data_IF_975236464327
#
_entry.id   IF_975236464327
#
_cell.length_a   1.000
_cell.length_b   1.000
_cell.length_c   1.000
_cell.angle_alpha   90.00
_cell.angle_beta   90.00
_cell.angle_gamma   90.00
#
_symmetry.space_group_name_H-M   'P 1'
#
loop_
_entity.id
_entity.type
_entity.pdbx_description
1 polymer ?
#
# COMPACT_ATOMS: atom_id res chain seq x y z
N UNK A 1 -30.78 -14.10 7.22
CA UNK A 1 -29.78 -13.91 6.43
C UNK A 1 -29.21 -12.90 5.47
N UNK A 2 -28.54 -12.82 5.47
CA UNK A 2 -27.34 -11.56 5.09
C UNK A 2 -27.90 -11.70 3.48
N UNK A 3 -28.48 -10.92 2.69
CA UNK A 3 -28.24 -10.94 1.10
C UNK A 3 -27.17 -11.04 0.42
N UNK A 4 -25.87 -12.50 -0.25
CA UNK A 4 -25.04 -12.79 -0.74
C UNK A 4 -25.17 -11.29 -1.68
N UNK A 5 -24.22 -10.55 -1.60
CA UNK A 5 -23.56 -9.83 -3.00
C UNK A 5 -22.30 -10.37 -4.11
N UNK A 6 -22.59 -10.50 -4.73
CA UNK A 6 -21.09 -11.21 -5.83
C UNK A 6 -20.85 -9.96 -6.75
N UNK A 7 -19.22 -10.13 -6.87
CA UNK A 7 -18.99 -9.09 -7.87
C UNK A 7 -17.67 -10.05 -9.06
N UNK A 8 -17.89 -10.65 -10.08
CA UNK A 8 -17.29 -11.85 -11.21
C UNK A 8 -16.95 -10.89 -12.44
N UNK A 9 -15.23 -10.62 -12.55
CA UNK A 9 -15.10 -10.07 -13.71
C UNK A 9 -14.53 -11.30 -14.13
N UNK A 10 -14.15 -11.20 -15.72
CA UNK A 10 -13.19 -12.19 -16.32
C UNK A 10 -12.92 -11.16 -17.01
N UNK A 11 -10.99 -11.36 -17.31
CA UNK A 11 -10.39 -10.14 -18.00
C UNK A 11 -10.67 -9.64 -19.52
N UNK A 12 -11.37 -11.02 -20.33
CA UNK A 12 -11.56 -10.88 -21.46
C UNK A 12 -12.69 -9.85 -22.11
N UNK A 13 -13.93 -10.37 -20.53
CA UNK A 13 -15.33 -10.08 -21.36
C UNK A 13 -16.01 -8.76 -20.15
N UNK A 14 -15.26 -8.58 -19.41
CA UNK A 14 -15.77 -7.45 -18.05
C UNK A 14 -14.83 -6.16 -18.41
N UNK A 15 -14.05 -6.10 -19.06
CA UNK A 15 -13.13 -4.78 -19.48
C UNK A 15 -14.04 -4.10 -20.87
N UNK A 16 -14.75 -2.94 -19.72
CA UNK A 16 -15.29 -1.83 -20.78
C UNK A 16 -14.54 -1.14 -21.58
N UNK A 17 -15.01 -1.03 -22.79
CA UNK A 17 -14.68 0.12 -23.74
C UNK A 17 -15.35 1.75 -23.22
N UNK A 18 -16.33 1.46 -22.64
CA UNK A 18 -17.04 2.79 -21.97
C UNK A 18 -16.79 2.92 -20.65
N UNK A 19 -16.73 4.30 -20.03
CA UNK A 19 -16.59 4.75 -18.98
C UNK A 19 -17.70 3.88 -17.77
N UNK A 20 -17.59 2.91 -17.09
CA UNK A 20 -18.32 2.60 -15.71
C UNK A 20 -17.76 3.24 -14.71
N UNK A 21 -19.29 3.79 -14.04
CA UNK A 21 -18.73 4.35 -12.89
C UNK A 21 -18.93 3.21 -12.03
N UNK A 22 -18.20 4.17 -10.86
CA UNK A 22 -17.64 3.33 -9.56
C UNK A 22 -18.69 3.56 -8.75
N UNK A 23 -19.31 2.72 -7.96
CA UNK A 23 -20.14 2.56 -6.55
C UNK A 23 -19.80 3.70 -5.84
N UNK A 24 -20.72 4.83 -5.03
CA UNK A 24 -20.29 5.26 -4.10
C UNK A 24 -19.50 4.85 -2.67
N UNK A 25 -18.67 5.86 -2.11
CA UNK A 25 -17.97 5.36 -0.80
C UNK A 25 -19.19 5.42 0.08
N UNK A 26 -18.52 3.95 0.93
CA UNK A 26 -19.85 4.13 1.95
C UNK A 26 -18.80 4.74 3.43
N UNK A 27 -19.47 5.38 4.47
CA UNK A 27 -18.84 5.66 5.39
C UNK A 27 -18.85 4.94 6.62
N UNK A 28 -17.69 4.53 7.01
CA UNK A 28 -17.66 3.71 8.11
C UNK A 28 -17.16 2.15 7.97
N UNK A 29 -17.54 2.13 6.48
CA UNK A 29 -17.18 0.74 5.84
C UNK A 29 -15.78 0.53 5.41
N UNK A 30 -14.87 -0.17 5.63
CA UNK A 30 -13.62 -0.66 5.04
C UNK A 30 -13.78 -0.52 3.27
N UNK A 31 -15.01 -0.57 2.68
CA UNK A 31 -15.52 -0.60 1.29
C UNK A 31 -14.40 -1.42 0.47
N UNK A 32 -14.74 -2.96 1.15
CA UNK A 32 -13.48 -3.76 0.68
C UNK A 32 -13.99 -4.78 -0.65
N UNK A 33 -15.67 -4.63 -0.90
CA UNK A 33 -16.24 -4.91 -1.75
C UNK A 33 -16.25 -3.83 -3.16
N UNK A 34 -15.84 -4.59 -4.39
CA UNK A 34 -15.56 -3.80 -5.30
C UNK A 34 -16.41 -2.60 -5.74
N UNK A 35 -16.03 -1.31 -6.23
CA UNK A 35 -16.89 -0.60 -6.84
C UNK A 35 -17.20 -0.83 -8.11
N UNK A 36 -16.47 -1.43 -9.22
CA UNK A 36 -16.71 -2.23 -10.25
C UNK A 36 -17.33 -3.33 -10.64
N UNK A 37 -18.59 -3.85 -10.28
CA UNK A 37 -19.41 -4.61 -10.05
C UNK A 37 -19.58 -5.87 -10.95
N UNK A 38 -19.85 -5.21 -12.10
CA UNK A 38 -19.78 -6.28 -12.99
C UNK A 38 -19.22 -5.72 -14.22
N UNK A 39 -18.46 -5.03 -14.50
CA UNK A 39 -17.58 -4.21 -15.73
C UNK A 39 -16.66 -3.50 -14.72
N UNK A 40 -15.05 -3.03 -15.36
CA UNK A 40 -14.50 -2.17 -15.13
C UNK A 40 -14.17 -1.12 -16.60
N UNK A 41 -13.79 -0.32 -16.92
CA UNK A 41 -13.14 0.72 -17.57
C UNK A 41 -12.15 -0.05 -18.12
N UNK A 42 -11.57 0.78 -19.02
CA UNK A 42 -10.20 0.57 -19.61
C UNK A 42 -9.03 1.12 -18.59
N UNK A 43 -9.73 2.12 -18.43
CA UNK A 43 -8.76 3.33 -17.43
C UNK A 43 -9.11 2.99 -15.87
N UNK A 44 -10.03 2.30 -15.60
CA UNK A 44 -10.44 1.97 -14.56
C UNK A 44 -9.44 1.13 -13.19
N UNK A 45 -9.37 1.38 -12.36
CA UNK A 45 -8.16 0.64 -11.39
C UNK A 45 -8.95 0.67 -10.28
N UNK A 46 -8.70 -0.72 -9.84
CA UNK A 46 -9.31 -1.30 -8.16
C UNK A 46 -7.60 -1.72 -7.55
N UNK A 47 -7.45 -1.56 -6.44
CA UNK A 47 -6.26 -2.34 -5.69
C UNK A 47 -6.90 -2.68 -3.81
N UNK A 48 -6.37 -4.19 -3.95
CA UNK A 48 -6.86 -4.20 -2.15
C UNK A 48 -5.30 -4.53 -2.36
N UNK A 49 -4.43 -4.18 -1.45
CA UNK A 49 -3.22 -3.85 -0.82
C UNK A 49 -3.26 -3.91 0.78
N UNK A 50 -2.02 -5.33 0.53
CA UNK A 50 -1.39 -5.61 2.27
C UNK A 50 -0.11 -5.66 2.05
N UNK A 51 0.64 -5.03 3.10
CA UNK A 51 1.81 -5.26 3.79
C UNK A 51 2.06 -5.60 5.04
N UNK A 52 3.39 -6.16 5.31
CA UNK A 52 3.95 -6.59 6.55
C UNK A 52 5.41 -6.34 6.80
N UNK A 53 6.22 -5.97 7.87
CA UNK A 53 7.56 -5.71 7.88
C UNK A 53 8.05 -6.35 9.33
N UNK A 54 8.81 -7.17 9.82
CA UNK A 54 9.20 -7.27 10.83
C UNK A 54 10.08 -6.57 11.63
N UNK A 55 10.05 -6.19 13.04
CA UNK A 55 10.91 -5.61 13.66
C UNK A 55 12.03 -5.99 13.78
N UNK A 56 12.63 -7.41 13.53
CA UNK A 56 13.33 -8.12 14.39
C UNK A 56 14.31 -8.24 13.65
N UNK A 57 13.97 -8.66 12.05
CA UNK A 57 15.01 -8.74 11.09
C UNK A 57 14.53 -7.86 10.03
N UNK A 58 14.18 -7.09 9.82
CA UNK A 58 13.53 -6.16 8.44
C UNK A 58 13.32 -7.21 7.80
N UNK A 59 13.00 -8.42 7.59
CA UNK A 59 12.33 -9.08 6.95
C UNK A 59 10.90 -8.31 6.32
N UNK A 60 10.54 -8.24 5.03
CA UNK A 60 8.97 -7.66 4.71
C UNK A 60 8.17 -8.08 3.25
N UNK A 61 7.44 -7.84 2.91
CA UNK A 61 6.21 -8.24 2.59
C UNK A 61 5.32 -8.12 1.92
N UNK A 62 4.68 -7.60 0.77
CA UNK A 62 3.77 -6.78 0.48
C UNK A 62 2.78 -7.30 -1.02
N UNK A 63 1.84 -7.75 -0.94
CA UNK A 63 0.68 -7.82 -1.45
C UNK A 63 -0.45 -6.96 -2.02
N UNK A 64 -0.23 -7.19 -3.37
CA UNK A 64 -0.98 -5.79 -4.66
C UNK A 64 -2.39 -6.67 -5.18
N UNK A 65 -2.99 -6.56 -5.25
CA UNK A 65 -4.49 -7.69 -5.74
C UNK A 65 -5.05 -6.75 -6.70
N UNK A 66 -4.88 -6.84 -7.82
CA UNK A 66 -5.71 -5.47 -8.72
C UNK A 66 -6.80 -6.12 -9.55
N UNK A 67 -7.91 -4.94 -9.95
CA UNK A 67 -8.65 -4.95 -11.21
C UNK A 67 -8.36 -3.85 -12.20
N UNK A 68 -7.59 -4.06 -13.03
CA UNK A 68 -7.47 -3.40 -14.49
C UNK A 68 -7.26 -3.99 -15.85
N UNK A 69 -7.54 -3.24 -16.54
CA UNK A 69 -7.34 -2.96 -18.16
C UNK A 69 -5.55 -3.54 -18.60
N UNK A 70 -4.84 -3.40 -17.41
CA UNK A 70 -3.26 -3.46 -17.84
C UNK A 70 -3.05 -5.10 -17.92
N UNK A 71 -3.88 -6.12 -17.31
CA UNK A 71 -3.82 -7.26 -17.42
C UNK A 71 -4.24 -8.16 -18.58
N UNK A 72 -4.90 -7.48 -19.57
CA UNK A 72 -5.36 -7.62 -20.82
C UNK A 72 -4.15 -8.43 -21.56
N UNK A 73 -3.31 -7.51 -21.23
CA UNK A 73 -2.03 -7.79 -22.33
C UNK A 73 -0.95 -9.34 -21.66
N UNK A 74 -1.99 -9.70 -20.73
CA UNK A 74 -1.34 -10.73 -19.82
C UNK A 74 -2.06 -11.95 -19.30
N UNK A 75 -3.60 -12.13 -20.08
CA UNK A 75 -4.77 -12.65 -20.05
C UNK A 75 -4.85 -13.01 -18.75
N UNK A 76 -4.51 -11.87 -17.96
CA UNK A 76 -5.25 -11.88 -16.43
C UNK A 76 -5.48 -10.92 -15.59
N UNK A 77 -6.06 -11.09 -14.78
CA UNK A 77 -6.08 -9.66 -13.64
C UNK A 77 -4.94 -9.77 -12.43
N UNK A 78 -4.02 -8.94 -12.16
CA UNK A 78 -3.08 -9.05 -12.00
C UNK A 78 -2.90 -9.31 -9.99
N UNK A 79 -2.18 -9.96 -9.25
CA UNK A 79 -1.67 -10.41 -8.47
C UNK A 79 -0.64 -9.93 -8.19
N UNK A 80 0.25 -9.12 -7.70
CA UNK A 80 1.89 -8.34 -7.18
C UNK A 80 2.27 -9.19 -5.85
N UNK A 81 3.22 -9.59 -5.42
CA UNK A 81 3.68 -10.48 -4.60
C UNK A 81 5.10 -9.85 -4.41
N UNK A 82 5.89 -9.32 -3.72
CA UNK A 82 7.19 -8.83 -2.90
C UNK A 82 7.85 -9.48 -2.04
N UNK A 83 8.41 -9.75 -1.70
CA UNK A 83 9.47 -10.33 -0.48
C UNK A 83 10.67 -9.80 -0.41
N UNK A 84 11.38 -9.56 0.61
CA UNK A 84 12.79 -9.66 1.13
C UNK A 84 13.40 -9.70 2.46
N UNK A 85 14.00 -10.93 2.67
CA UNK A 85 14.78 -11.46 3.45
C UNK A 85 15.56 -9.98 4.14
N UNK A 86 16.47 -10.96 5.70
CA UNK A 86 17.29 -9.97 6.24
C UNK A 86 18.81 -10.12 5.32
N UNK A 87 19.46 -10.38 5.02
CA UNK A 87 19.77 -10.58 3.89
C UNK A 87 20.19 -9.94 2.63
N UNK A 88 19.11 -9.30 2.34
CA UNK A 88 18.69 -8.35 1.13
C UNK A 88 18.45 -9.05 -0.02
N UNK A 89 18.31 -10.42 0.10
CA UNK A 89 17.46 -11.08 -0.96
C UNK A 89 15.97 -11.13 -1.36
N UNK A 90 15.61 -10.96 -2.11
CA UNK A 90 14.43 -10.35 -2.99
C UNK A 90 13.59 -11.27 -3.74
N UNK A 91 12.18 -11.85 -3.53
CA UNK A 91 11.38 -12.70 -4.33
C UNK A 91 10.34 -11.84 -4.97
N UNK A 92 10.15 -11.78 -5.99
CA UNK A 92 9.13 -11.59 -7.01
C UNK A 92 8.42 -11.78 -7.73
N UNK A 93 7.00 -11.80 -8.21
CA UNK A 93 6.10 -12.13 -8.84
C UNK A 93 4.64 -11.59 -9.18
N UNK A 94 4.97 -11.55 -10.58
CA UNK A 94 3.18 -10.66 -10.87
C UNK A 94 2.72 -12.23 -11.77
N UNK A 95 1.25 -12.25 -11.09
CA UNK A 95 0.64 -13.40 -11.11
C UNK A 95 -0.54 -12.92 -12.17
N UNK A 96 -0.81 -13.17 -13.27
CA UNK A 96 -2.05 -13.46 -13.79
C UNK A 96 -2.95 -14.12 -14.15
N UNK A 97 -4.19 -13.95 -13.17
CA UNK A 97 -5.38 -15.02 -13.30
C UNK A 97 -6.59 -14.18 -13.66
N UNK A 98 -7.11 -15.04 -14.88
CA UNK A 98 -8.38 -14.64 -15.80
C UNK A 98 -9.51 -14.05 -14.70
N UNK A 99 -9.89 -15.21 -13.77
CA UNK A 99 -11.53 -14.69 -13.18
C UNK A 99 -10.93 -13.72 -11.85
N UNK A 100 -11.89 -13.21 -11.63
CA UNK A 100 -11.85 -12.53 -10.01
C UNK A 100 -13.08 -12.38 -9.79
N UNK A 101 -13.76 -12.65 -8.70
CA UNK A 101 -14.86 -12.88 -7.48
C UNK A 101 -14.52 -12.58 -6.37
N UNK A 102 -15.39 -11.52 -5.98
CA UNK A 102 -15.26 -11.03 -4.60
C UNK A 102 -17.18 -11.16 -4.60
N UNK A 103 -16.73 -11.85 -3.36
CA UNK A 103 -18.37 -12.29 -2.55
C UNK A 103 -18.83 -11.30 -1.40
N UNK A 104 -19.73 -10.82 -0.69
CA UNK A 104 -19.90 -10.09 0.73
C UNK A 104 -21.10 -11.72 0.83
N UNK A 105 -20.64 -12.18 2.25
CA UNK A 105 -21.66 -13.51 2.27
C UNK A 105 -21.41 -13.31 4.23
N UNK A 106 -22.35 -13.77 4.47
CA UNK A 106 -21.97 -14.47 6.03
C UNK A 106 -21.28 -13.54 6.99
N UNK A 107 -20.90 -12.39 6.90
CA UNK A 107 -20.00 -11.20 7.38
C UNK A 107 -18.85 -11.14 7.40
N UNK A 108 -18.54 -11.85 6.10
CA UNK A 108 -17.11 -11.60 5.49
C UNK A 108 -17.18 -11.32 4.40
N UNK A 109 -16.19 -10.79 3.57
CA UNK A 109 -15.89 -10.38 2.15
C UNK A 109 -15.05 -11.21 1.61
N UNK A 110 -14.98 -11.92 0.82
CA UNK A 110 -13.69 -13.17 0.30
C UNK A 110 -13.49 -12.75 -1.61
N UNK A 111 -12.44 -12.39 -1.22
CA UNK A 111 -11.59 -12.22 -3.02
C UNK A 111 -10.89 -13.53 -3.42
N UNK A 112 -11.49 -13.99 -4.59
CA UNK A 112 -10.85 -14.90 -5.44
C UNK A 112 -10.49 -14.84 -6.49
N UNK A 113 -8.55 -15.26 -7.01
CA UNK A 113 -8.47 -14.94 -8.37
C UNK A 113 -7.85 -16.10 -8.60
N UNK A 114 -8.43 -16.53 -9.72
CA UNK A 114 -8.17 -18.09 -9.98
C UNK A 114 -8.06 -18.40 -11.50
N UNK A 115 -7.41 -18.91 -12.22
CA UNK A 115 -7.37 -19.86 -13.08
C UNK A 115 -7.27 -21.23 -13.15
N UNK A 116 -8.47 -21.38 -13.38
CA UNK A 116 -9.06 -23.20 -13.88
C UNK A 116 -8.33 -23.87 -14.42
N UNK A 117 -7.69 -23.40 -15.54
CA UNK A 117 -6.75 -24.26 -16.42
C UNK A 117 -5.54 -24.42 -15.74
N UNK A 118 -5.12 -23.95 -15.15
CA UNK A 118 -3.49 -23.97 -14.37
C UNK A 118 -3.88 -24.28 -12.49
N UNK A 119 -5.04 -24.01 -12.17
CA UNK A 119 -5.12 -24.51 -10.84
C UNK A 119 -4.69 -23.70 -10.37
N UNK A 120 -4.66 -22.51 -10.65
CA UNK A 120 -3.93 -21.37 -9.83
C UNK A 120 -4.60 -20.20 -8.90
N UNK A 121 -4.64 -20.47 -7.29
CA UNK A 121 -5.69 -19.28 -6.81
C UNK A 121 -4.91 -19.09 -5.82
N UNK A 122 -5.48 -17.13 -6.16
CA UNK A 122 -4.99 -16.32 -5.01
C UNK A 122 -6.64 -16.20 -3.87
N UNK A 123 -6.45 -15.89 -3.02
CA UNK A 123 -7.86 -15.59 -2.52
C UNK A 123 -7.39 -14.78 -0.69
N UNK A 124 -8.24 -13.74 -0.67
CA UNK A 124 -8.33 -13.07 0.31
C UNK A 124 -9.52 -13.35 1.26
N UNK A 125 -9.79 -13.36 2.38
CA UNK A 125 -11.45 -13.25 3.42
C UNK A 125 -11.17 -11.97 4.66
N UNK A 126 -11.81 -11.09 4.42
CA UNK A 126 -12.17 -9.42 5.20
C UNK A 126 -13.00 -10.01 6.17
N UNK A 127 -12.75 -9.61 7.31
CA UNK A 127 -14.53 -9.77 8.12
C UNK A 127 -14.68 -8.04 7.97
N UNK A 128 -16.34 -8.37 8.54
CA UNK A 128 -16.84 -7.52 8.58
C UNK A 128 -16.63 -5.65 8.94
N UNK A 129 -16.06 -6.10 9.97
CA UNK A 129 -15.62 -5.41 11.10
C UNK A 129 -14.34 -4.86 10.82
N UNK A 130 -13.89 -5.30 9.44
CA UNK A 130 -11.76 -5.43 9.31
C UNK A 130 -11.10 -5.62 10.51
N UNK A 131 -11.28 -6.54 11.33
CA UNK A 131 -10.86 -6.85 12.58
C UNK A 131 -9.54 -8.01 12.19
N UNK A 132 -10.22 -8.64 11.12
CA UNK A 132 -9.39 -10.21 10.80
C UNK A 132 -8.96 -9.82 8.74
N UNK A 133 -7.92 -10.50 8.63
CA UNK A 133 -8.04 -10.72 7.14
C UNK A 133 -7.10 -11.70 6.81
N UNK A 134 -7.21 -13.11 5.97
CA UNK A 134 -6.73 -13.99 5.85
C UNK A 134 -6.35 -13.94 4.22
N UNK A 135 -5.21 -14.03 4.04
CA UNK A 135 -4.87 -14.23 2.63
C UNK A 135 -4.10 -15.68 2.22
N UNK A 136 -4.61 -16.55 1.41
CA UNK A 136 -4.08 -17.38 1.16
C UNK A 136 -3.97 -17.70 0.17
N UNK A 137 -2.38 -18.78 -0.74
CA UNK A 137 -1.90 -18.76 -2.02
C UNK A 137 -1.83 -19.96 -2.57
N UNK A 138 -2.14 -20.24 -3.01
CA UNK A 138 -2.13 -22.02 -4.19
C UNK A 138 -1.99 -21.38 -5.32
N UNK A 139 -0.70 -21.51 -6.13
CA UNK A 139 -0.28 -21.46 -7.37
C UNK A 139 1.14 -22.02 -7.87
N UNK A 140 0.67 -23.75 -8.17
CA UNK A 140 1.47 -24.49 -8.65
C UNK A 140 2.99 -23.86 -8.79
N UNK A 141 3.83 -24.68 -7.95
CA UNK A 141 4.81 -24.23 -8.33
C UNK A 141 5.63 -22.44 -8.72
N UNK A 142 4.77 -22.10 -7.60
CA UNK A 142 5.21 -21.12 -7.97
C UNK A 142 4.89 -20.29 -6.45
N UNK A 143 3.62 -20.30 -5.52
CA UNK A 143 3.82 -19.70 -4.61
C UNK A 143 2.35 -20.33 -3.87
N UNK A 144 2.76 -20.98 -2.29
CA UNK A 144 1.78 -21.49 -1.81
C UNK A 144 1.88 -21.30 -0.51
N UNK A 145 0.68 -21.01 0.66
CA UNK A 145 0.99 -20.55 2.28
C UNK A 145 -0.22 -19.44 2.50
N UNK A 146 0.15 -18.65 3.40
CA UNK A 146 -1.00 -17.90 4.10
C UNK A 146 -0.51 -16.48 4.33
N UNK A 147 -1.14 -15.71 4.41
CA UNK A 147 -0.60 -14.33 5.41
C UNK A 147 -2.29 -14.01 5.77
N UNK A 148 -1.89 -12.86 7.10
CA UNK A 148 -3.05 -12.96 8.14
C UNK A 148 -2.50 -11.78 8.72
N UNK A 149 -3.14 -11.01 8.92
CA UNK A 149 -3.40 -9.45 10.01
C UNK A 149 -4.67 -9.47 10.90
N UNK A 150 -4.65 -9.16 11.78
CA UNK A 150 -4.95 -8.73 12.79
C UNK A 150 -5.32 -7.16 13.27
N UNK A 151 -6.15 -6.37 13.19
CA UNK A 151 -6.24 -5.11 13.21
C UNK A 151 -5.95 -4.83 14.62
N UNK A 152 -4.89 -3.86 15.07
CA UNK A 152 -4.53 -3.18 15.98
C UNK A 152 -5.83 -2.11 17.09
N UNK A 153 -5.56 -2.29 18.30
CA UNK A 153 -6.70 -1.25 18.82
C UNK A 153 -6.59 0.00 18.49
N UNK A 154 -7.78 0.64 18.27
CA UNK A 154 -7.52 2.58 18.13
C UNK A 154 -7.38 2.36 16.87
N UNK A 155 -7.31 1.75 15.41
CA UNK A 155 -7.23 2.37 14.40
C UNK A 155 -8.42 1.50 13.64
N UNK A 156 -9.22 2.22 13.63
CA UNK A 156 -10.39 1.29 12.11
C UNK A 156 -9.88 1.76 10.67
N UNK A 157 -9.21 2.78 10.99
CA UNK A 157 -9.24 3.78 9.56
C UNK A 157 -10.58 4.10 8.80
N UNK A 158 -11.39 4.11 9.64
CA UNK A 158 -12.85 3.47 8.96
C UNK A 158 -13.40 5.38 8.75
N UNK A 159 -13.30 5.98 9.84
CA UNK A 159 -13.75 7.30 10.77
C UNK A 159 -12.92 8.39 9.40
N UNK A 160 -12.02 8.23 8.57
CA UNK A 160 -11.37 9.49 8.21
C UNK A 160 -11.62 9.57 7.07
N UNK A 161 -11.50 11.05 6.26
CA UNK A 161 -11.74 11.05 5.26
C UNK A 161 -11.33 10.68 4.11
N UNK A 162 -11.85 9.50 3.13
CA UNK A 162 -11.74 9.01 2.55
C UNK A 162 -10.60 9.46 1.14
N UNK A 163 -10.31 11.14 0.96
CA UNK A 163 -10.11 11.24 -0.18
C UNK A 163 -8.47 11.52 0.08
N UNK A 164 -7.60 10.70 -1.03
CA UNK A 164 -5.77 11.42 -0.91
C UNK A 164 -5.41 12.40 -1.82
N UNK A 165 -6.74 12.70 -2.85
CA UNK A 165 -6.92 13.82 -4.26
C UNK A 165 -8.27 13.67 -4.80
N UNK A 166 -8.00 15.15 -5.36
CA UNK A 166 -9.15 14.93 -6.26
C UNK A 166 -9.40 13.18 -7.22
N UNK A 167 -11.04 12.72 -7.19
CA UNK A 167 -11.29 11.76 -7.27
C UNK A 167 -10.40 10.54 -6.84
N UNK A 168 -9.79 10.13 -5.97
CA UNK A 168 -8.97 9.40 -5.49
C UNK A 168 -9.26 8.92 -3.98
N UNK A 169 -10.69 7.72 -3.70
CA UNK A 169 -10.52 7.30 -2.64
C UNK A 169 -9.60 6.26 -2.44
N UNK A 170 -9.05 6.36 -0.91
CA UNK A 170 -8.21 5.71 -0.93
C UNK A 170 -8.56 5.41 1.28
N UNK A 171 -8.45 4.05 1.51
CA UNK A 171 -9.09 4.16 2.73
C UNK A 171 -8.36 2.90 3.08
N UNK A 172 -7.92 2.63 4.45
CA UNK A 172 -7.06 1.55 5.71
C UNK A 172 -8.39 0.63 6.33
N UNK A 173 -9.06 -0.48 5.66
CA UNK A 173 -9.61 -0.76 6.34
C UNK A 173 -8.85 -1.61 7.79
N UNK A 174 -7.40 -1.73 7.46
CA UNK A 174 -6.46 -2.28 8.67
C UNK A 174 -5.47 -1.40 9.09
N UNK A 175 -5.70 0.10 9.17
CA UNK A 175 -4.08 0.81 9.35
C UNK A 175 -3.49 0.33 9.78
N UNK A 176 -3.48 -0.38 10.92
CA UNK A 176 -2.06 -0.98 11.93
C UNK A 176 -2.69 -2.72 12.19
N UNK A 177 -2.07 -3.24 12.02
CA UNK A 177 -1.87 -4.85 12.24
C UNK A 177 -0.99 -5.82 12.70
N UNK A 178 -1.41 -6.80 13.34
CA UNK A 178 0.10 -7.47 13.71
C UNK A 178 0.05 -8.26 11.96
N UNK A 179 1.05 -9.16 11.44
CA UNK A 179 0.85 -9.65 10.27
C UNK A 179 2.12 -10.86 11.15
N UNK A 180 1.43 -12.47 10.08
CA UNK A 180 2.03 -13.41 9.92
C UNK A 180 2.02 -13.86 8.76
N UNK A 181 3.24 -14.36 8.12
CA UNK A 181 2.90 -14.68 6.89
C UNK A 181 3.77 -15.98 6.91
N UNK A 182 3.49 -16.95 5.85
CA UNK A 182 4.24 -18.67 6.04
C UNK A 182 4.03 -18.80 4.76
N UNK A 183 5.07 -18.52 3.56
CA UNK A 183 5.11 -18.99 2.09
C UNK A 183 6.14 -20.19 1.75
N UNK A 184 5.56 -20.71 1.09
CA UNK A 184 6.81 -21.56 0.37
C UNK A 184 6.51 -20.80 -0.91
N UNK A 185 7.81 -20.12 -1.62
CA UNK A 185 7.96 -19.49 -2.97
C UNK A 185 9.74 -20.13 -3.49
N UNK A 186 8.74 -20.54 -5.06
CA UNK A 186 9.47 -21.39 -5.93
C UNK A 186 10.40 -19.95 -6.94
N UNK A 187 11.36 -20.50 -7.10
CA UNK A 187 12.09 -19.73 -7.92
C UNK A 187 11.96 -20.32 -9.41
N UNK A 188 12.01 -19.02 -10.36
CA UNK A 188 11.56 -20.10 -11.88
C UNK A 188 12.28 -21.21 -12.27
N UNK A 189 13.55 -21.71 -12.13
CA UNK A 189 14.66 -22.82 -12.25
C UNK A 189 14.87 -23.82 -11.36
N UNK A 190 13.72 -23.88 -9.89
CA UNK A 190 13.79 -24.66 -9.14
C UNK A 190 12.64 -25.44 -8.80
N UNK A 191 12.59 -26.56 -8.47
CA UNK A 191 11.66 -27.76 -7.60
C UNK A 191 11.03 -27.86 -6.48
N UNK A 192 12.37 -27.11 -5.62
CA UNK A 192 12.46 -26.99 -4.30
C UNK A 192 11.91 -25.44 -4.08
N UNK A 193 10.82 -25.36 -3.26
CA UNK A 193 10.58 -23.86 -2.56
C UNK A 193 11.55 -23.30 -1.57
N UNK A 194 11.91 -21.99 -1.52
CA UNK A 194 12.20 -21.51 -0.46
C UNK A 194 10.99 -21.02 0.64
N UNK A 195 11.53 -21.10 1.72
CA UNK A 195 10.54 -20.60 2.82
C UNK A 195 10.57 -19.61 3.32
N UNK A 196 9.55 -18.25 3.33
CA UNK A 196 9.19 -17.09 3.69
C UNK A 196 8.18 -16.93 4.77
N UNK A 197 9.26 -16.57 5.96
CA UNK A 197 8.06 -16.61 6.98
C UNK A 197 8.27 -15.33 7.77
N UNK A 198 7.42 -14.61 8.02
CA UNK A 198 7.31 -13.14 8.46
C UNK A 198 6.79 -13.52 9.96
N UNK A 199 8.08 -13.41 11.37
CA UNK A 199 7.35 -13.11 12.80
C UNK A 199 6.72 -12.69 13.52
N UNK A 200 6.45 -12.95 14.66
CA UNK A 200 5.46 -12.21 15.38
C UNK A 200 5.60 -11.10 15.97
N UNK A 201 6.22 -10.66 15.67
CA UNK A 201 6.75 -8.77 15.80
C UNK A 201 6.76 -8.34 15.12
N UNK A 202 5.73 -9.00 13.34
CA UNK A 202 5.91 -7.71 12.21
C UNK A 202 4.94 -7.68 12.06
N UNK A 203 4.52 -6.11 11.81
CA UNK A 203 3.31 -5.01 11.63
C UNK A 203 3.10 -4.40 9.99
N UNK A 204 2.21 -4.29 10.21
CA UNK A 204 1.53 -3.99 8.91
C UNK A 204 0.28 -3.54 8.27
N UNK A 205 -0.79 -3.84 7.46
CA UNK A 205 -1.83 -3.60 7.38
C UNK A 205 -2.64 -3.97 6.00
N UNK A 206 -3.60 -3.05 5.98
CA UNK A 206 -4.57 -3.49 4.59
C UNK A 206 -4.95 -1.87 4.30
N UNK A 207 -4.77 -1.26 3.04
CA UNK A 207 -5.23 -0.24 1.84
C UNK A 207 -5.96 -0.95 0.79
N UNK A 208 -7.34 -0.12 0.92
CA UNK A 208 -8.08 -0.52 -0.25
C UNK A 208 -8.35 0.80 -1.09
N UNK A 209 -8.06 0.83 -2.62
CA UNK A 209 -7.81 2.18 -3.39
C UNK A 209 -8.93 1.88 -4.97
N UNK A 210 -9.73 3.08 -5.15
CA UNK A 210 -10.55 2.53 -6.51
C UNK A 210 -10.62 4.30 -7.22
N UNK A 211 -10.28 3.82 -8.39
CA UNK A 211 -10.19 5.13 -9.44
C UNK A 211 -10.82 4.90 -11.02
N UNK A 212 -11.20 5.95 -11.13
CA UNK A 212 -12.03 5.50 -12.91
C UNK A 212 -10.49 5.84 -13.70
N UNK A 213 -9.55 6.41 -13.27
CA UNK A 213 -8.39 6.32 -13.97
C UNK A 213 -7.33 5.21 -13.47
N UNK A 214 -5.61 5.49 -14.04
CA UNK A 214 -5.04 4.71 -13.82
C UNK A 214 -4.39 5.82 -12.91
N UNK A 215 -2.71 5.25 -12.37
CA UNK A 215 -2.16 6.56 -11.27
C UNK A 215 -1.37 7.78 -12.22
N UNK A 216 -0.88 6.95 -13.23
CA UNK A 216 -0.34 7.56 -14.54
C UNK A 216 -1.39 9.09 -14.77
N UNK A 217 -2.82 8.93 -14.82
CA UNK A 217 -3.47 9.91 -15.19
C UNK A 217 -3.54 10.98 -14.44
N UNK A 218 -3.39 11.00 -12.88
CA UNK A 218 -3.40 12.10 -12.17
C UNK A 218 -2.74 12.31 -11.39
N UNK A 219 -1.58 11.96 -10.76
CA UNK A 219 -0.10 11.75 -10.57
C UNK A 219 1.37 12.30 -11.08
N UNK A 220 2.02 12.54 -10.84
CA UNK A 220 3.37 12.67 -10.82
C UNK A 220 4.33 11.92 -10.15
N UNK A 221 4.09 12.17 -8.51
CA UNK A 221 4.90 11.64 -7.42
C UNK A 221 4.14 10.79 -6.87
N UNK A 222 4.50 9.87 -5.94
CA UNK A 222 3.90 9.44 -5.01
C UNK A 222 4.73 9.21 -3.65
N UNK A 223 4.55 9.00 -2.73
CA UNK A 223 4.91 8.66 -1.47
C UNK A 223 4.01 8.01 -0.52
N UNK A 224 4.18 6.52 -0.61
CA UNK A 224 3.66 5.28 0.81
C UNK A 224 4.86 5.14 2.04
N UNK A 225 4.24 5.69 3.58
CA UNK A 225 5.00 4.74 4.23
C UNK A 225 4.18 4.67 5.24
N UNK A 226 4.54 3.23 5.73
CA UNK A 226 3.32 2.61 7.20
C UNK A 226 4.46 2.04 7.84
N UNK A 227 5.35 2.82 8.88
CA UNK A 227 5.97 2.81 10.03
C UNK A 227 5.37 2.27 11.49
N UNK A 228 6.30 1.62 12.57
CA UNK A 228 5.73 1.61 13.78
C UNK A 228 7.40 1.74 14.31
N UNK A 229 7.56 2.94 15.27
CA UNK A 229 8.50 3.71 15.81
C UNK A 229 8.55 4.22 17.30
N UNK A 230 8.55 3.29 18.38
CA UNK A 230 8.43 3.09 19.79
C UNK A 230 6.74 3.02 19.99
N UNK A 231 6.39 4.21 20.41
CA UNK A 231 5.34 4.39 20.92
C UNK A 231 4.30 4.53 19.93
N UNK A 232 5.00 5.36 18.41
CA UNK A 232 4.37 5.73 17.43
C UNK A 232 3.88 4.69 16.49
N UNK A 233 3.20 4.50 15.99
CA UNK A 233 2.43 4.51 14.52
C UNK A 233 2.13 5.33 13.48
N UNK A 234 3.06 5.50 12.20
CA UNK A 234 2.32 6.37 11.35
C UNK A 234 2.09 5.31 9.70
N UNK A 235 0.92 5.96 9.01
CA UNK A 235 0.82 5.99 7.73
C UNK A 235 0.41 6.57 6.84
N UNK A 236 1.54 6.89 5.78
CA UNK A 236 1.16 7.99 5.05
C UNK A 236 1.06 7.72 3.31
N UNK A 237 -0.21 8.19 2.54
CA UNK A 237 0.11 8.18 1.48
C UNK A 237 -0.17 10.29 1.00
N UNK A 238 0.88 9.95 0.05
CA UNK A 238 0.95 11.74 -0.63
C UNK A 238 0.98 11.49 -2.03
N UNK A 239 0.39 12.18 -2.66
CA UNK A 239 0.63 12.49 -4.13
C UNK A 239 0.68 13.94 -4.41
N UNK A 240 1.35 13.73 -6.03
CA UNK A 240 1.44 15.43 -6.70
C UNK A 240 0.92 14.92 -7.89
N UNK A 241 -0.46 16.17 -7.99
CA UNK A 241 -0.94 16.13 -9.19
C UNK A 241 -0.25 15.77 -10.23
N UNK A 242 -0.63 15.22 -11.52
CA UNK A 242 -0.67 15.74 -13.24
C UNK A 242 -0.08 17.37 -13.25
N UNK A 243 0.44 17.69 -13.95
CA UNK A 243 1.56 18.86 -14.35
C UNK A 243 0.64 19.92 -15.04
N UNK A 244 -0.39 19.46 -15.29
CA UNK A 244 -1.36 20.24 -15.96
C UNK A 244 -2.21 21.18 -14.45
N UNK A 245 -2.38 20.28 -13.73
CA UNK A 245 -3.11 20.91 -12.38
C UNK A 245 -2.39 21.54 -11.52
N UNK A 246 -0.66 21.85 -11.97
CA UNK A 246 0.50 22.23 -11.40
C UNK A 246 1.22 21.65 -10.51
N UNK A 247 1.13 20.17 -10.14
CA UNK A 247 1.27 19.73 -9.43
C UNK A 247 1.72 19.48 -8.23
N UNK A 248 0.13 20.11 -7.59
CA UNK A 248 -0.24 20.26 -6.45
C UNK A 248 0.32 18.83 -5.43
N UNK A 249 0.28 18.99 -4.12
CA UNK A 249 0.89 17.87 -2.82
C UNK A 249 -0.83 17.48 -2.60
N UNK A 250 -1.35 16.35 -2.68
CA UNK A 250 -2.38 16.01 -1.68
C UNK A 250 -1.67 15.30 -0.30
N UNK A 251 -2.24 14.66 0.34
CA UNK A 251 -2.01 13.93 1.33
C UNK A 251 -3.12 12.95 2.26
N UNK A 252 -3.22 11.76 2.67
CA UNK A 252 -3.98 11.11 3.36
C UNK A 252 -2.79 10.53 4.41
N UNK A 253 -2.20 11.13 5.74
CA UNK A 253 -1.64 10.82 6.84
C UNK A 253 -2.05 10.74 8.25
N UNK A 254 -1.96 9.63 8.66
CA UNK A 254 -2.52 9.75 10.12
C UNK A 254 -1.30 8.92 11.14
N UNK A 255 -1.18 10.09 12.32
CA UNK A 255 -0.36 9.22 13.56
C UNK A 255 -0.91 8.93 14.57
N UNK A 256 -0.18 7.77 15.11
CA UNK A 256 -1.13 7.14 16.12
C UNK A 256 0.42 7.02 17.55
N UNK A 257 -0.36 7.41 18.15
CA UNK A 257 0.38 7.23 19.99
C UNK A 257 -0.36 6.54 20.68
N UNK A 258 0.62 5.42 21.39
CA UNK A 258 -0.06 4.39 22.30
C UNK A 258 -1.62 3.83 21.83
N UNK A 259 -2.14 3.44 20.90
CA UNK A 259 -3.30 3.67 20.01
C UNK A 259 -4.09 4.24 19.97
N UNK A 260 -3.52 6.15 19.98
CA UNK A 260 -4.86 6.29 19.76
C UNK A 260 -4.37 7.90 18.61
N UNK A 261 -5.16 7.82 17.97
CA UNK A 261 -5.00 8.98 16.90
C UNK A 261 -5.04 10.55 17.41
N UNK A 262 -3.35 10.58 17.23
CA UNK A 262 -3.15 11.96 17.77
C UNK A 262 -2.64 12.94 16.57
N UNK A 263 -2.63 12.83 15.42
CA UNK A 263 -2.62 13.98 13.88
C UNK A 263 -3.54 12.78 12.92
N UNK A 264 -4.51 13.51 12.08
CA UNK A 264 -4.90 13.06 11.04
C UNK A 264 -4.84 14.04 10.18
N UNK A 265 -3.64 13.87 9.37
CA UNK A 265 -3.50 14.97 8.47
C UNK A 265 -3.74 14.91 6.79
N UNK A 266 -4.90 15.59 6.83
CA UNK A 266 -5.48 15.47 4.85
C UNK A 266 -4.90 16.61 4.41
N UNK A 267 -3.98 18.17 5.36
CA UNK A 267 -3.39 18.64 4.55
C UNK A 267 -1.79 18.45 4.15
N UNK A 268 -1.43 19.05 3.13
CA UNK A 268 0.18 19.49 2.99
C UNK A 268 0.87 20.65 3.34
N UNK A 269 1.96 20.99 4.08
CA UNK A 269 2.46 22.27 4.34
C UNK A 269 4.03 22.15 3.84
N UNK A 270 4.26 23.02 3.60
CA UNK A 270 5.44 23.79 3.65
C UNK A 270 6.34 24.51 4.87
N UNK A 271 7.33 24.22 5.32
CA UNK A 271 7.98 24.91 6.65
C UNK A 271 7.76 26.49 6.63
N UNK A 272 7.68 27.20 5.19
CA UNK A 272 7.01 28.54 5.16
C UNK A 272 6.10 28.70 5.77
N UNK A 273 4.88 27.72 5.75
CA UNK A 273 3.39 28.17 5.70
C UNK A 273 2.96 28.26 7.63
N UNK A 274 3.31 28.81 8.22
CA UNK A 274 2.91 28.74 9.47
C UNK A 274 1.42 28.95 10.02
N UNK A 275 0.20 29.24 9.38
CA UNK A 275 -0.73 29.58 9.34
C UNK A 275 -1.76 28.33 8.72
N UNK A 276 -2.30 27.33 9.48
CA UNK A 276 -2.89 26.01 9.25
C UNK A 276 -4.30 26.05 10.02
N UNK A 277 -5.40 25.08 9.15
CA UNK A 277 -6.43 25.58 10.03
C UNK A 277 -6.77 24.07 10.18
N UNK A 278 -5.79 22.90 9.76
CA UNK A 278 -6.12 21.26 9.93
C UNK A 278 -4.74 20.65 10.28
N UNK A 279 -5.34 19.46 11.02
CA UNK A 279 -3.87 18.63 11.01
C UNK A 279 -3.04 18.01 9.90
N UNK A 280 -1.82 17.97 9.77
CA UNK A 280 -1.20 18.82 8.39
C UNK A 280 -0.17 17.90 8.91
N UNK A 281 0.40 17.23 7.23
CA UNK A 281 1.45 16.72 6.79
C UNK A 281 3.06 17.94 6.21
N UNK A 282 4.25 17.31 6.89
CA UNK A 282 5.42 18.36 6.14
C UNK A 282 6.21 16.68 5.66
N UNK A 283 6.67 16.65 4.40
CA UNK A 283 7.07 15.97 3.75
C UNK A 283 8.35 16.05 2.92
N UNK A 284 9.72 16.14 3.30
CA UNK A 284 10.74 16.70 2.50
C UNK A 284 11.68 15.58 2.00
N UNK A 285 12.46 15.02 1.28
CA UNK A 285 13.25 14.27 0.44
C UNK A 285 14.23 14.93 0.90
N UNK A 286 15.67 13.90 1.83
CA UNK A 286 16.46 14.11 2.28
C UNK A 286 17.99 13.55 1.09
N UNK A 287 19.02 14.18 0.88
CA UNK A 287 20.03 14.00 -0.30
C UNK A 287 21.10 14.22 0.68
N UNK A 288 21.46 14.60 1.82
CA UNK A 288 22.59 14.71 2.82
C UNK A 288 22.89 12.94 3.88
N UNK A 289 23.50 13.03 2.57
CA UNK A 289 24.33 11.52 3.34
C UNK A 289 25.56 11.80 4.50
N UNK A 290 25.51 11.26 5.20
CA UNK A 290 26.68 11.24 6.65
C UNK A 290 27.79 10.31 6.40
N UNK A 291 27.14 9.07 5.38
CA UNK A 291 27.64 7.69 5.43
C UNK A 291 28.38 7.53 3.93
N UNK A 292 29.30 6.94 3.07
CA UNK A 292 29.25 6.51 2.02
C UNK A 292 28.10 5.03 1.32
N UNK A 293 27.82 4.92 2.64
CA UNK A 293 26.88 3.43 2.25
C UNK A 293 25.75 3.87 2.62
N UNK A 294 25.03 4.66 1.49
CA UNK A 294 23.82 5.03 1.75
C UNK A 294 22.79 4.49 0.61
N UNK A 295 21.63 3.80 0.85
CA UNK A 295 20.35 3.33 -0.65
C UNK A 295 19.38 4.00 -1.01
N UNK A 296 19.48 4.13 -2.33
CA UNK A 296 18.36 4.89 -3.67
C UNK A 296 18.09 4.19 -3.90
N UNK A 297 17.18 5.02 -4.85
CA UNK A 297 16.19 4.28 -5.92
C UNK A 297 16.91 4.42 -6.92
N UNK A 298 16.97 3.67 -7.63
CA UNK A 298 17.47 3.81 -9.25
C UNK A 298 17.34 3.96 -10.22
N UNK A 299 15.80 5.38 -10.34
CA UNK A 299 15.50 6.10 -10.99
C UNK A 299 15.71 7.88 -11.03
N UNK A 300 14.76 8.71 -11.37
CA UNK A 300 15.47 9.90 -11.16
C UNK A 300 15.92 10.28 -9.99
N UNK A 301 14.98 10.08 -8.99
CA UNK A 301 15.27 10.32 -7.79
C UNK A 301 16.41 9.94 -7.03
N UNK A 302 17.16 10.53 -6.37
CA UNK A 302 18.58 10.27 -5.52
C UNK A 302 18.27 10.14 -4.06
N UNK A 303 17.44 10.81 -3.44
CA UNK A 303 17.01 10.55 -1.97
C UNK A 303 17.08 9.21 -1.33
N UNK A 304 18.01 9.35 0.05
CA UNK A 304 18.17 8.54 0.85
C UNK A 304 17.06 8.15 1.75
N UNK A 305 16.27 8.95 1.80
CA UNK A 305 14.86 9.07 3.00
C UNK A 305 14.11 10.26 2.74
N UNK A 306 13.17 10.35 3.80
CA UNK A 306 12.04 11.21 3.74
C UNK A 306 12.40 12.24 5.29
N UNK A 307 12.19 13.73 5.24
CA UNK A 307 12.02 13.99 6.70
C UNK A 307 10.28 13.95 6.87
N UNK A 308 9.53 12.85 7.56
CA UNK A 308 8.19 13.52 7.79
C UNK A 308 8.34 13.95 9.47
N UNK A 309 7.10 15.39 9.07
CA UNK A 309 6.57 16.07 10.21
C UNK A 309 5.24 15.86 10.26
N UNK A 310 4.49 15.90 11.30
CA UNK A 310 3.15 15.63 11.97
C UNK A 310 2.92 16.96 12.62
N UNK A 311 1.65 18.17 11.95
CA UNK A 311 1.34 19.34 12.99
C UNK A 311 0.29 18.87 13.16
N UNK A 312 -0.73 19.01 14.53
CA UNK A 312 -1.57 18.97 15.16
C UNK A 312 -1.85 20.30 15.01
N UNK A 313 -3.38 20.24 14.59
CA UNK A 313 -4.52 21.66 14.97
C UNK A 313 -4.67 21.46 16.81
N UNK A 314 -4.99 22.40 17.61
CA UNK A 314 -5.45 22.91 18.71
C UNK A 314 -4.47 22.40 19.91
N UNK A 315 -3.69 21.69 19.67
CA UNK A 315 -2.57 20.90 20.57
C UNK A 315 -1.75 22.22 20.69
N UNK A 316 -1.77 23.45 20.77
CA UNK A 316 -0.57 24.57 20.45
C UNK A 316 0.33 24.09 19.25
N UNK A 317 -0.10 23.92 18.10
CA UNK A 317 0.77 23.28 17.33
C UNK A 317 1.67 22.04 17.21
N UNK A 318 1.36 21.15 17.75
CA UNK A 318 1.93 19.88 18.36
C UNK A 318 2.42 19.43 17.59
N UNK A 319 4.13 19.18 17.65
CA UNK A 319 5.16 18.60 15.90
C UNK A 319 5.37 17.62 16.55
N UNK A 320 5.64 16.15 15.43
CA UNK A 320 6.36 15.28 15.57
C UNK A 320 7.23 14.98 14.91
N UNK A 321 8.19 14.65 14.60
CA UNK A 321 9.35 14.51 13.87
C UNK A 321 10.50 13.25 13.45
N UNK A 322 10.10 12.88 12.38
CA UNK A 322 10.65 11.32 12.04
C UNK A 322 11.74 12.03 10.83
N UNK A 323 13.12 11.48 11.01
CA UNK A 323 14.03 10.62 10.21
C UNK A 323 13.33 9.58 9.74
N UNK A 324 13.35 9.37 8.22
CA UNK A 324 13.31 7.88 7.73
C UNK A 324 14.61 8.02 6.53
N UNK A 325 15.15 6.66 6.91
CA UNK A 325 16.33 6.50 6.16
C UNK A 325 16.35 5.05 5.19
N UNK A 326 16.50 5.06 3.84
CA UNK A 326 16.13 3.88 3.02
C UNK A 326 17.29 2.53 3.58
N UNK A 327 17.00 1.67 4.09
CA UNK A 327 18.03 0.65 4.33
C UNK A 327 18.27 -0.48 3.45
N UNK A 328 16.97 -0.76 2.53
CA UNK A 328 16.92 -1.80 1.71
C UNK A 328 15.93 -1.84 0.80
N UNK A 329 16.40 -2.16 -0.47
CA UNK A 329 15.34 -2.30 -1.90
C UNK A 329 14.25 -3.17 -1.25
N UNK A 330 13.44 -3.03 -1.62
CA UNK A 330 12.29 -4.15 -1.68
C UNK A 330 11.55 -4.37 -2.73
N UNK A 331 11.36 -3.24 -3.72
CA UNK A 331 11.39 -3.56 -4.92
C UNK A 331 11.76 -2.38 -5.75
N UNK A 332 12.11 -2.56 -7.38
CA UNK A 332 12.44 -1.37 -8.31
C UNK A 332 12.47 -1.82 -9.49
N UNK A 333 11.36 -1.15 -10.32
CA UNK A 333 10.89 -1.16 -11.61
C UNK A 333 10.57 -0.13 -12.47
N UNK A 334 10.91 0.32 -13.42
CA UNK A 334 10.49 1.31 -14.19
C UNK A 334 8.98 1.90 -14.59
N UNK A 335 9.12 2.61 -14.59
CA UNK A 335 7.42 3.37 -14.96
C UNK A 335 7.63 4.26 -16.36
N UNK A 336 8.80 4.45 -16.68
CA UNK A 336 9.35 4.97 -17.99
C UNK A 336 9.96 4.56 -18.95
N UNK A 337 10.23 4.79 -19.91
CA UNK A 337 11.62 4.67 -21.23
C UNK A 337 12.95 4.72 -20.28
N UNK A 338 13.99 4.09 -20.39
CA UNK A 338 14.94 4.46 -19.99
C UNK A 338 15.58 5.38 -20.53
N UNK A 339 16.54 6.64 -19.48
CA UNK A 339 17.20 7.59 -20.28
C UNK A 339 17.39 8.67 -18.81
N UNK A 340 18.15 9.66 -18.97
CA UNK A 340 18.27 10.69 -17.99
C UNK A 340 16.95 11.12 -17.23
N UNK A 341 15.57 10.96 -17.77
CA UNK A 341 14.52 11.06 -17.34
C UNK A 341 14.00 10.37 -16.80
N UNK A 342 13.98 9.11 -16.50
CA UNK A 342 14.05 8.20 -16.21
C UNK A 342 13.11 7.57 -14.95
N UNK A 343 11.84 7.36 -15.05
CA UNK A 343 11.21 7.66 -13.61
C UNK A 343 11.09 5.94 -13.20
N UNK A 344 10.77 5.54 -11.83
CA UNK A 344 10.14 3.85 -11.61
C UNK A 344 9.74 4.51 -10.18
N UNK A 345 9.27 3.35 -9.73
CA UNK A 345 9.10 2.93 -8.42
C UNK A 345 9.67 2.43 -7.65
N UNK A 346 10.16 2.53 -6.43
CA UNK A 346 11.25 1.81 -5.89
C UNK A 346 10.08 1.67 -4.66
N UNK A 347 10.36 0.59 -3.60
CA UNK A 347 10.13 0.26 -2.49
C UNK A 347 11.13 -0.15 -1.43
N UNK A 348 11.13 -0.06 -0.82
CA UNK A 348 12.17 -0.09 0.27
C UNK A 348 11.41 -0.16 2.17
N UNK A 349 12.49 -1.37 2.70
CA UNK A 349 12.57 -1.55 3.98
C UNK A 349 13.39 -0.22 4.34
N UNK A 350 12.35 0.75 5.57
CA UNK A 350 13.15 1.84 5.91
C UNK A 350 12.94 1.90 7.65
N UNK A 351 14.28 2.31 8.06
CA UNK A 351 14.35 3.04 9.28
C UNK A 351 13.70 4.06 9.56
N UNK A 352 13.36 3.87 10.65
CA UNK A 352 12.52 5.59 11.16
C UNK A 352 13.22 5.86 12.58
N UNK A 353 13.70 7.10 12.93
CA UNK A 353 13.90 7.83 14.16
C UNK A 353 13.30 9.07 14.40
N UNK A 354 12.72 8.94 15.62
CA UNK A 354 12.21 10.50 16.12
C UNK A 354 10.74 9.87 16.79
N UNK A 355 10.34 11.26 17.41
CA UNK A 355 9.01 11.46 18.01
C UNK A 355 8.46 12.80 18.26
N UNK A 356 8.00 13.27 19.32
CA UNK A 356 7.65 14.80 19.97
C UNK A 356 9.11 15.23 20.55
N UNK A 357 9.06 16.88 20.56
CA UNK A 357 10.25 17.09 20.97
C UNK A 357 11.66 16.48 21.30
N UNK A 358 12.39 16.13 21.85
CA UNK A 358 13.33 15.66 22.34
C UNK A 358 12.96 14.06 22.27
N UNK A 359 12.01 13.24 21.65
CA UNK A 359 12.28 12.14 22.05
C UNK A 359 12.63 10.82 20.31
N UNK A 360 13.38 10.22 20.86
CA UNK A 360 14.13 9.71 19.83
C UNK A 360 13.73 8.10 20.11
N UNK A 361 12.71 7.61 19.37
CA UNK A 361 12.41 6.22 18.49
C UNK A 361 13.11 5.65 17.95
N UNK A 362 13.16 4.70 18.06
CA UNK A 362 13.69 3.90 16.57
C UNK A 362 12.68 2.77 16.07
N UNK A 363 12.44 2.52 14.53
CA UNK A 363 11.20 2.08 14.24
C UNK A 363 11.70 1.34 12.61
N UNK A 364 10.27 0.38 12.25
CA UNK A 364 10.55 -0.03 10.73
C UNK A 364 9.84 0.82 10.06
N UNK A 365 9.56 0.52 9.30
CA UNK A 365 8.64 0.50 8.18
C UNK A 365 8.64 0.14 6.76
N UNK A 366 7.72 0.26 6.21
CA UNK A 366 7.70 -0.15 4.55
C UNK A 366 7.03 1.16 3.72
N UNK A 367 8.17 1.48 2.92
CA UNK A 367 8.08 2.85 1.99
C UNK A 367 7.54 2.41 0.66
N UNK A 368 7.38 3.37 -0.52
CA UNK A 368 7.44 3.12 -1.48
C UNK A 368 6.85 4.53 -2.31
N UNK A 369 8.61 4.55 -2.96
CA UNK A 369 8.37 6.02 -3.62
C UNK A 369 8.06 5.25 -5.60
N UNK A 370 7.03 6.11 -5.90
CA UNK A 370 6.46 6.28 -7.60
C UNK A 370 6.85 7.16 -7.99
N UNK A 371 7.44 7.34 -9.33
CA UNK A 371 7.81 8.57 -10.12
C UNK A 371 7.16 8.22 -11.35
N UNK A 372 6.40 9.76 -11.88
CA UNK A 372 6.00 9.36 -13.10
C UNK A 372 6.36 10.30 -13.96
N UNK A 373 5.72 10.39 -15.60
CA UNK A 373 6.29 11.20 -16.29
C UNK A 373 5.56 12.27 -16.55
#
# INVERSE_FOLDING_TARGET
MSDKTVSRLNIETSISPETVPASPYIPGSGNIFPKFVDAISQTGWELWYFDGVSKDDQSAISIGINRSAEGLKHGGFKVQIFTVWPDGHTWHRDLYLPESIVTSEDGHITGLWEDAASGGKVSFSVTRDCSLAVLAFSVPGVVDGTMQLEALPGDSGLDTNPQVGPHVPYVRPMGRASVKAELSLFSQDSSTSEQFILGPSANGGMDRVWTLYSWAHFMTESYYLRAQVGPYAMQIMRIFSEAESGCKPYTMARLYRDDKLVCAANQVLTYEEQDFSQDSLILSKRYDASSEDVVTGAYRDKNIGYIVEFVAKGTGGQRWMFQVDHERIFWNYPTSAPGPEGTGNTGFVESVIGGADEEAYFGVGTGGQCQLT
#
